data_IF_615268705028
#
_entry.id   IF_615268705028
#
_cell.length_a   1.000
_cell.length_b   1.000
_cell.length_c   1.000
_cell.angle_alpha   90.00
_cell.angle_beta   90.00
_cell.angle_gamma   90.00
#
_symmetry.space_group_name_H-M   'P 1'
#
loop_
_entity.id
_entity.type
_entity.pdbx_description
1 polymer ?
#
# COMPACT_ATOMS: atom_id res chain seq x y z
N UNK A 1 -13.06 2.94 9.30
CA UNK A 1 -11.53 1.90 9.76
C UNK A 1 -11.25 1.91 7.85
N UNK A 2 -10.19 1.45 7.93
CA UNK A 2 -8.97 1.54 6.30
C UNK A 2 -8.78 -0.39 6.60
N UNK A 3 -8.63 -1.39 5.80
CA UNK A 3 -8.64 -2.55 5.74
C UNK A 3 -7.93 -2.91 4.33
N UNK A 4 -6.68 -3.62 4.23
CA UNK A 4 -5.84 -3.71 2.96
C UNK A 4 -5.86 -5.58 3.54
N UNK A 5 -6.30 -6.52 2.36
CA UNK A 5 -6.13 -7.53 2.50
C UNK A 5 -5.61 -8.11 1.73
N UNK A 6 -4.46 -8.88 1.75
CA UNK A 6 -3.64 -9.49 0.65
C UNK A 6 -3.25 -8.90 -0.82
N UNK A 7 -3.59 -7.32 -0.72
CA UNK A 7 -3.59 -6.30 -1.52
C UNK A 7 -2.18 -6.09 -2.74
N UNK A 8 -2.64 -6.46 -3.77
CA UNK A 8 -1.29 -6.40 -5.09
C UNK A 8 -1.60 -5.33 -6.00
N UNK A 9 -0.59 -5.40 -6.72
CA UNK A 9 -0.80 -3.88 -7.55
C UNK A 9 0.16 -4.14 -8.46
N UNK A 10 0.11 -4.57 -9.89
CA UNK A 10 1.12 -4.35 -11.02
C UNK A 10 0.40 -3.38 -11.76
N UNK A 11 1.81 -2.65 -12.05
CA UNK A 11 1.59 -1.30 -13.95
C UNK A 11 1.69 -2.17 -14.75
N UNK A 12 1.22 -1.64 -16.15
CA UNK A 12 1.81 -2.13 -17.14
C UNK A 12 3.12 -1.68 -17.35
N UNK A 13 3.58 -3.28 -18.21
CA UNK A 13 5.10 -3.49 -18.35
C UNK A 13 5.44 -4.36 -17.07
N UNK A 14 4.74 -5.29 -16.06
CA UNK A 14 5.19 -6.44 -14.91
C UNK A 14 5.54 -5.24 -14.18
N UNK A 15 5.99 -4.02 -13.75
CA UNK A 15 6.47 -3.58 -12.48
C UNK A 15 5.45 -4.10 -11.34
N UNK A 16 5.77 -5.09 -10.15
CA UNK A 16 5.12 -5.35 -9.15
C UNK A 16 5.06 -4.10 -8.15
N UNK A 17 4.24 -3.00 -8.20
CA UNK A 17 4.24 -1.97 -7.15
C UNK A 17 3.85 -2.56 -5.67
N UNK A 18 2.61 -3.27 -5.82
CA UNK A 18 2.70 -3.53 -3.81
C UNK A 18 2.21 -5.48 -4.21
N UNK A 19 2.72 -5.95 -3.08
CA UNK A 19 3.04 -7.52 -3.23
C UNK A 19 2.55 -8.09 -1.79
N UNK A 20 0.82 -8.52 -1.82
CA UNK A 20 0.13 -8.98 -0.88
C UNK A 20 0.36 -8.07 0.45
N UNK A 21 -0.15 -6.91 0.67
CA UNK A 21 -0.11 -6.10 1.73
C UNK A 21 -1.18 -6.10 2.26
N UNK A 22 -1.34 -6.03 3.68
CA UNK A 22 -2.25 -6.53 4.71
C UNK A 22 -1.68 -5.46 6.05
N UNK A 23 -2.94 -4.84 5.74
CA UNK A 23 -2.87 -3.98 7.22
C UNK A 23 -3.83 -3.29 7.12
N UNK A 24 -4.59 -2.84 8.80
CA UNK A 24 -6.11 -1.99 9.02
C UNK A 24 -5.43 -1.08 9.80
N UNK A 25 -6.11 0.32 9.64
CA UNK A 25 -6.09 1.42 10.71
C UNK A 25 -7.71 1.55 10.98
N UNK A 26 -7.58 1.69 12.39
CA UNK A 26 -8.89 2.46 13.22
C UNK A 26 -9.61 3.65 12.98
N UNK A 27 -10.50 3.86 13.47
CA UNK A 27 -11.08 5.44 13.52
C UNK A 27 -10.12 6.11 14.60
N UNK A 28 -9.55 7.43 13.67
CA UNK A 28 -8.75 8.23 14.71
C UNK A 28 -7.39 7.98 14.55
N UNK A 29 -6.83 7.34 13.96
CA UNK A 29 -5.69 6.06 13.76
C UNK A 29 -4.66 7.42 12.86
N UNK A 30 -3.51 7.93 13.32
CA UNK A 30 -2.33 8.18 12.46
C UNK A 30 -0.94 7.39 12.48
N UNK A 31 -0.83 7.15 11.48
CA UNK A 31 0.03 6.32 10.89
C UNK A 31 0.91 7.16 9.60
N UNK A 32 2.37 6.84 9.99
CA UNK A 32 3.59 7.14 8.71
C UNK A 32 3.67 6.31 7.68
N UNK A 33 3.71 6.20 6.33
CA UNK A 33 3.60 5.76 5.46
C UNK A 33 5.23 5.81 5.00
N UNK A 34 6.62 5.17 5.43
CA UNK A 34 7.79 5.64 5.05
C UNK A 34 8.09 4.47 4.39
N UNK A 35 9.40 4.72 3.67
CA UNK A 35 10.64 3.71 3.18
C UNK A 35 11.39 4.04 1.46
N UNK A 36 11.93 3.30 1.04
CA UNK A 36 12.92 4.24 0.12
C UNK A 36 11.88 4.28 -1.46
N UNK A 37 12.58 5.29 -1.96
CA UNK A 37 11.83 5.53 -3.04
C UNK A 37 11.34 4.38 -4.24
N UNK A 38 10.88 4.34 -4.73
CA UNK A 38 9.75 3.11 -5.38
C UNK A 38 9.50 1.89 -4.39
N UNK A 39 9.13 2.04 -3.19
CA UNK A 39 9.00 1.24 -2.62
C UNK A 39 7.35 1.00 -2.17
N UNK A 40 6.55 1.31 -3.50
CA UNK A 40 5.46 1.22 -3.54
C UNK A 40 4.16 2.23 -2.43
N UNK A 41 4.99 2.89 -1.62
CA UNK A 41 3.97 4.36 -1.17
C UNK A 41 3.10 4.60 -1.71
N UNK A 42 3.55 5.55 -3.16
CA UNK A 42 1.96 6.03 -3.76
C UNK A 42 1.49 5.75 -4.20
N UNK A 43 1.75 4.34 -4.70
CA UNK A 43 0.35 3.58 -5.09
C UNK A 43 0.05 3.00 -4.32
N UNK A 44 0.20 2.52 -2.95
CA UNK A 44 -0.56 1.92 -1.56
C UNK A 44 -1.98 3.50 -1.38
N UNK A 45 -0.86 4.94 -1.34
CA UNK A 45 -2.18 6.16 -0.94
C UNK A 45 -3.15 6.08 -2.06
N UNK A 46 -3.18 5.36 -3.32
CA UNK A 46 -3.67 5.72 -4.75
C UNK A 46 -5.01 4.69 -4.94
N UNK A 47 -4.78 3.59 -3.99
CA UNK A 47 -5.46 2.65 -4.21
C UNK A 47 -7.08 3.42 -3.05
#
# INVERSE_FOLDING_TARGET
MIRFEHVSKAYLGGRQALQGVTFHMQPGEMAFLTGHSGAGKSTLLKL
#
